data_IF_383290642280
#
_entry.id   IF_383290642280
#
_cell.length_a   1.000
_cell.length_b   1.000
_cell.length_c   1.000
_cell.angle_alpha   90.00
_cell.angle_beta   90.00
_cell.angle_gamma   90.00
#
_symmetry.space_group_name_H-M   'P 1'
#
loop_
_entity.id
_entity.type
_entity.pdbx_description
1 polymer ?
#
# COMPACT_ATOMS: atom_id res chain seq x y z
N UNK A 1 1.92 20.18 3.27
CA UNK A 1 2.02 19.51 4.37
C UNK A 1 2.71 18.30 4.05
N UNK A 2 3.37 17.56 4.76
CA UNK A 2 4.39 16.42 4.86
C UNK A 2 3.91 15.26 4.66
N UNK A 3 4.87 14.42 3.79
CA UNK A 3 4.92 13.07 3.79
C UNK A 3 4.22 12.28 5.44
N UNK A 4 3.35 11.64 5.66
CA UNK A 4 2.91 11.30 6.39
C UNK A 4 2.86 9.58 6.75
N UNK A 5 2.77 8.73 8.03
CA UNK A 5 2.82 7.38 8.29
C UNK A 5 0.94 7.24 7.39
N UNK A 6 1.11 6.18 7.06
CA UNK A 6 -0.15 5.97 6.32
C UNK A 6 -0.82 4.98 7.99
N UNK A 7 -0.30 5.22 8.45
CA UNK A 7 -0.86 4.60 10.50
C UNK A 7 -2.41 4.92 10.68
N UNK A 8 -2.48 6.87 10.55
CA UNK A 8 -3.07 7.31 11.47
C UNK A 8 -4.88 7.53 10.29
N UNK A 9 -4.28 7.17 8.82
CA UNK A 9 -5.04 7.65 7.86
C UNK A 9 -6.33 5.97 8.10
N UNK A 10 -5.56 5.01 8.22
CA UNK A 10 -5.50 3.85 7.97
C UNK A 10 -6.65 3.05 9.28
N UNK A 11 -6.31 3.86 10.24
CA UNK A 11 -6.73 3.83 12.02
C UNK A 11 -7.98 4.64 11.51
N UNK A 12 -8.15 5.81 10.90
CA UNK A 12 -9.64 6.72 10.92
C UNK A 12 -10.56 5.88 10.00
N UNK A 13 -9.46 5.13 8.68
CA UNK A 13 -10.43 4.66 7.83
C UNK A 13 -11.53 3.17 8.57
N UNK A 14 -10.56 2.69 9.32
CA UNK A 14 -11.41 1.51 9.82
C UNK A 14 -12.46 2.19 11.43
N UNK A 15 -12.23 3.05 11.74
CA UNK A 15 -13.25 3.61 12.81
C UNK A 15 -14.32 4.21 12.31
N UNK A 16 -14.07 4.76 11.14
CA UNK A 16 -15.17 5.42 10.54
C UNK A 16 -15.94 4.45 9.11
N UNK A 17 -15.31 3.38 8.54
CA UNK A 17 -16.05 2.30 7.89
C UNK A 17 -15.93 2.47 6.04
N UNK A 18 -14.46 3.13 6.30
CA UNK A 18 -14.11 3.50 4.72
C UNK A 18 -12.92 2.99 4.31
N UNK A 19 -12.37 2.96 3.45
CA UNK A 19 -11.18 2.55 2.62
C UNK A 19 -10.67 3.32 2.30
N UNK A 20 -9.27 3.36 2.55
CA UNK A 20 -7.99 4.59 1.75
C UNK A 20 -8.00 3.44 0.63
N UNK A 21 -7.58 4.92 -0.57
CA UNK A 21 -7.17 4.27 -1.93
C UNK A 21 -5.68 4.29 -1.93
N UNK A 22 -5.49 3.05 -2.58
CA UNK A 22 -3.76 2.70 -3.12
C UNK A 22 -3.18 2.37 -4.61
N UNK A 23 -2.67 3.74 -4.69
CA UNK A 23 -2.55 3.54 -6.59
C UNK A 23 -1.08 3.54 -6.63
N UNK A 24 -0.75 2.79 -7.47
CA UNK A 24 1.02 2.61 -8.43
C UNK A 24 1.03 3.54 -8.94
N UNK A 25 2.09 4.22 -8.83
CA UNK A 25 2.99 5.20 -9.12
C UNK A 25 4.09 5.07 -10.36
N UNK A 26 4.50 5.33 -11.36
CA UNK A 26 5.08 5.15 -12.19
C UNK A 26 6.14 6.14 -12.77
N UNK A 27 5.31 7.58 -12.77
CA UNK A 27 5.97 8.90 -13.45
C UNK A 27 5.30 9.51 -13.31
N UNK A 28 5.59 11.09 -13.21
CA UNK A 28 5.34 12.35 -12.81
C UNK A 28 3.91 12.79 -12.83
N UNK A 29 3.52 12.06 -13.91
CA UNK A 29 1.69 12.62 -15.02
C UNK A 29 0.66 11.12 -13.74
N UNK A 30 1.40 10.31 -13.14
CA UNK A 30 0.60 9.31 -12.73
C UNK A 30 0.53 9.87 -11.38
N UNK A 31 1.28 9.87 -10.87
CA UNK A 31 1.48 11.27 -9.54
C UNK A 31 0.51 11.49 -9.39
N UNK A 32 0.45 13.43 -10.64
CA UNK A 32 -0.02 14.77 -10.60
C UNK A 32 -1.94 14.46 -10.49
N UNK A 33 -2.14 13.27 -11.55
CA UNK A 33 -3.22 13.08 -11.62
C UNK A 33 -3.88 12.15 -10.29
N UNK A 34 -3.25 11.19 -9.91
CA UNK A 34 -4.09 11.05 -8.27
C UNK A 34 -3.57 11.96 -7.61
N UNK A 35 -2.59 12.61 -6.90
CA UNK A 35 -3.07 13.45 -5.63
C UNK A 35 -3.94 14.87 -6.56
N UNK A 36 -4.41 15.73 -7.97
CA UNK A 36 -5.15 16.05 -7.74
C UNK A 36 -6.68 15.59 -7.75
N UNK A 37 -6.46 14.27 -8.23
CA UNK A 37 -8.00 13.62 -8.15
C UNK A 37 -8.54 13.88 -6.59
N UNK A 38 -7.90 12.91 -6.23
CA UNK A 38 -7.61 12.75 -4.32
C UNK A 38 -7.80 13.87 -3.96
N UNK A 39 -7.15 15.17 -4.32
CA UNK A 39 -7.64 16.39 -3.68
C UNK A 39 -9.13 17.13 -4.07
N UNK A 40 -9.96 16.58 -5.09
CA UNK A 40 -11.14 16.97 -5.60
C UNK A 40 -12.22 16.45 -5.00
N UNK A 41 -11.79 15.17 -4.69
CA UNK A 41 -12.42 14.33 -3.54
C UNK A 41 -12.56 14.40 -1.81
N UNK A 42 -11.42 15.55 -1.54
CA UNK A 42 -10.51 15.60 -0.40
C UNK A 42 -10.52 13.94 0.46
N UNK A 43 -9.67 13.39 -0.18
CA UNK A 43 -9.77 12.36 0.17
C UNK A 43 -8.28 11.94 0.62
N UNK A 44 -7.93 11.12 1.81
CA UNK A 44 -6.85 10.55 2.06
C UNK A 44 -6.53 9.98 0.56
N UNK A 45 -4.88 9.82 0.42
CA UNK A 45 -4.38 8.45 -0.76
C UNK A 45 -2.99 7.92 -0.26
N UNK A 46 -2.88 6.68 -0.97
CA UNK A 46 -1.43 6.54 -0.46
C UNK A 46 -1.24 6.36 -2.27
N UNK A 47 -0.22 6.82 -2.59
CA UNK A 47 1.01 6.16 -3.36
C UNK A 47 1.38 5.17 -3.52
N UNK A 48 1.83 4.01 -4.30
CA UNK A 48 2.58 3.19 -4.17
C UNK A 48 3.46 2.65 -5.24
N UNK A 49 4.80 2.87 -4.55
CA UNK A 49 5.62 2.74 -5.59
C UNK A 49 6.42 1.26 -5.29
N UNK A 50 6.86 0.42 -6.91
CA UNK A 50 7.15 -1.09 -6.60
C UNK A 50 9.02 -0.23 -6.30
N UNK A 51 9.70 -1.69 -6.50
CA UNK A 51 11.09 -1.38 -6.55
C UNK A 51 11.88 -0.52 -8.11
N UNK A 52 10.73 -1.41 -9.07
CA UNK A 52 10.74 -0.47 -10.41
C UNK A 52 10.54 0.82 -10.77
N UNK A 53 9.66 0.90 -9.86
CA UNK A 53 9.10 2.59 -10.30
C UNK A 53 10.49 3.59 -8.93
N UNK A 54 10.84 3.11 -7.88
CA UNK A 54 11.91 3.73 -7.38
C UNK A 54 13.61 3.77 -8.07
N UNK A 55 13.53 2.39 -8.58
CA UNK A 55 14.72 2.34 -9.37
C UNK A 55 14.95 3.25 -10.56
N UNK A 56 13.87 3.41 -11.47
CA UNK A 56 13.68 4.68 -12.53
C UNK A 56 13.57 6.25 -12.31
N UNK A 57 12.54 6.28 -11.50
CA UNK A 57 12.00 7.91 -10.62
C UNK A 57 13.11 8.71 -10.34
N UNK A 58 13.85 7.49 -9.46
CA UNK A 58 14.69 7.75 -8.32
C UNK A 58 13.99 8.33 -6.99
N UNK A 59 14.54 7.47 -6.16
CA UNK A 59 14.12 8.06 -4.52
C UNK A 59 14.07 9.65 -3.71
N UNK A 60 14.81 10.22 -4.57
CA UNK A 60 14.68 11.56 -3.80
C UNK A 60 14.12 12.45 -5.28
N UNK A 61 13.68 12.32 -6.42
CA UNK A 61 12.96 12.85 -7.12
C UNK A 61 11.52 12.57 -6.63
N UNK A 62 11.05 11.29 -6.11
CA UNK A 62 9.51 10.82 -6.52
C UNK A 62 9.84 11.40 -4.74
N UNK A 63 10.41 11.58 -3.90
CA UNK A 63 9.84 12.08 -2.60
C UNK A 63 9.92 13.67 -2.79
N UNK A 64 10.49 14.36 -3.41
CA UNK A 64 10.66 15.87 -3.43
C UNK A 64 9.00 16.31 -4.49
N UNK A 65 9.18 16.03 -5.62
CA UNK A 65 7.43 15.60 -5.97
C UNK A 65 6.59 15.48 -5.27
N UNK A 66 6.37 14.34 -4.81
CA UNK A 66 5.62 14.06 -3.38
C UNK A 66 5.00 15.10 -2.35
N UNK A 67 6.34 15.84 -1.72
CA UNK A 67 6.48 16.92 -1.09
C UNK A 67 6.02 18.55 -1.79
N UNK A 68 6.23 18.37 -3.07
CA UNK A 68 5.37 19.30 -3.38
C UNK A 68 4.10 19.23 -3.82
N UNK A 69 3.53 18.38 -4.29
CA UNK A 69 2.10 18.07 -4.57
C UNK A 69 1.22 18.10 -2.89
N UNK A 70 2.07 17.20 -2.02
CA UNK A 70 1.59 17.75 -0.41
C UNK A 70 1.73 19.01 -0.35
N UNK A 71 2.17 19.72 -0.41
CA UNK A 71 1.98 21.08 -0.22
C UNK A 71 0.80 21.88 -1.07
N UNK A 72 1.02 21.68 -2.22
CA UNK A 72 -0.06 22.61 -3.11
C UNK A 72 -0.94 21.97 -2.47
N UNK A 73 -1.52 21.02 -2.51
CA UNK A 73 -3.23 20.17 -2.30
C UNK A 73 -3.61 20.08 -1.31
N UNK A 74 -2.66 20.24 0.01
CA UNK A 74 -2.77 20.03 1.58
C UNK A 74 -3.92 18.84 1.91
N UNK A 75 -4.04 18.32 1.22
CA UNK A 75 -4.02 16.63 1.91
C UNK A 75 -3.56 15.39 2.26
N UNK A 76 -3.88 14.93 3.42
CA UNK A 76 -3.26 13.56 3.88
C UNK A 76 -2.58 12.20 2.60
N UNK A 77 -1.60 12.58 2.66
CA UNK A 77 -0.85 11.49 2.04
C UNK A 77 0.08 10.98 2.38
N UNK A 78 0.50 9.76 1.65
CA UNK A 78 1.50 8.60 2.27
C UNK A 78 2.27 8.20 0.92
N UNK A 79 3.20 8.42 1.02
CA UNK A 79 3.91 7.94 -0.10
C UNK A 79 4.81 6.40 0.60
N UNK A 80 4.50 5.60 -0.34
CA UNK A 80 4.85 3.81 0.50
C UNK A 80 5.27 3.00 -0.77
N UNK A 81 6.22 1.82 -0.07
CA UNK A 81 7.35 1.01 -0.88
C UNK A 81 5.95 -0.33 -0.68
N UNK A 82 5.99 -0.61 -2.27
CA UNK A 82 5.12 -1.35 -2.82
C UNK A 82 6.15 -3.14 -2.92
N UNK A 83 5.41 -4.16 -2.09
CA UNK A 83 6.29 -5.51 -2.64
C UNK A 83 8.29 -5.08 -2.76
N UNK A 84 8.67 -4.91 -1.46
CA UNK A 84 10.30 -4.53 -1.28
C UNK A 84 10.30 -5.92 -0.52
N UNK A 85 11.48 -6.74 -1.09
CA UNK A 85 12.25 -7.39 -0.19
C UNK A 85 13.50 -7.49 0.57
N UNK A 86 14.16 -6.31 0.19
CA UNK A 86 15.27 -6.00 0.61
C UNK A 86 15.56 -5.20 2.22
N UNK A 87 15.80 -5.41 3.25
CA UNK A 87 15.74 -4.74 4.39
C UNK A 87 17.07 -3.61 4.39
N UNK A 88 17.32 -3.74 3.72
CA UNK A 88 19.04 -2.67 3.44
C UNK A 88 18.48 -1.84 2.60
N UNK A 89 17.85 -1.89 1.56
CA UNK A 89 16.83 -0.92 0.75
C UNK A 89 15.55 -0.18 1.55
N UNK A 90 14.70 -1.19 2.25
CA UNK A 90 13.59 -0.31 3.11
C UNK A 90 14.40 0.50 3.96
N UNK A 91 15.10 0.17 4.62
CA UNK A 91 16.14 0.84 5.64
C UNK A 91 16.23 2.60 4.86
N UNK A 92 17.28 2.12 3.67
CA UNK A 92 17.42 3.32 3.01
C UNK A 92 16.26 4.10 2.53
N UNK A 93 15.35 3.40 2.31
CA UNK A 93 14.50 4.66 2.29
C UNK A 93 13.12 5.13 3.07
N UNK A 94 13.39 4.57 4.37
CA UNK A 94 13.00 5.19 5.49
C UNK A 94 13.83 6.59 6.11
N UNK A 95 15.14 6.17 5.81
CA UNK A 95 16.34 7.28 6.13
C UNK A 95 16.19 9.21 5.34
N UNK A 96 15.49 8.44 4.29
CA UNK A 96 15.20 9.44 3.43
C UNK A 96 14.13 9.88 3.21
N UNK A 97 13.29 9.80 4.23
CA UNK A 97 11.51 10.21 4.64
C UNK A 97 10.53 9.74 4.44
N UNK A 98 10.82 8.25 3.60
CA UNK A 98 9.09 7.70 3.70
C UNK A 98 9.06 6.91 5.21
N UNK A 99 7.58 7.03 4.81
CA UNK A 99 6.55 6.51 6.13
C UNK A 99 5.81 5.30 6.16
N UNK A 100 5.86 4.58 5.41
CA UNK A 100 4.77 3.42 5.22
C UNK A 100 5.57 2.72 4.22
N UNK A 101 6.02 1.76 4.37
CA UNK A 101 6.68 0.38 3.97
C UNK A 101 5.91 -0.96 3.90
N UNK A 102 6.02 -1.41 3.26
CA UNK A 102 6.10 -3.24 2.74
C UNK A 102 7.00 -3.89 2.39
N UNK A 103 7.07 -5.06 3.19
CA UNK A 103 7.91 -6.26 3.28
C UNK A 103 7.26 -7.02 2.68
N UNK A 104 7.64 -7.75 1.84
CA UNK A 104 7.28 -8.93 1.13
C UNK A 104 8.51 -9.93 1.38
N UNK A 105 7.76 -10.77 2.29
CA UNK A 105 8.60 -11.82 3.11
C UNK A 105 7.55 -13.22 2.81
N UNK A 106 6.83 -12.99 1.81
CA UNK A 106 5.73 -13.85 1.71
C UNK A 106 6.26 -15.34 0.87
N UNK A 107 7.57 -15.67 0.00
CA UNK A 107 8.03 -16.46 -0.78
C UNK A 107 8.98 -17.17 0.73
N UNK A 108 9.93 -16.49 2.09
CA UNK A 108 9.99 -17.66 2.89
C UNK A 108 9.14 -18.59 3.56
N UNK A 109 9.23 -19.27 4.67
CA UNK A 109 8.67 -19.89 5.83
C UNK A 109 8.25 -19.32 6.44
N UNK A 110 7.01 -19.42 7.26
CA UNK A 110 6.21 -18.51 8.00
C UNK A 110 6.73 -18.06 9.22
N UNK A 111 7.79 -18.57 10.01
CA UNK A 111 8.86 -18.03 11.37
C UNK A 111 9.94 -17.18 10.66
N UNK A 112 10.24 -17.75 9.27
CA UNK A 112 11.43 -16.77 9.12
C UNK A 112 10.75 -15.18 7.87
N UNK A 113 8.76 -15.54 7.47
CA UNK A 113 8.76 -14.29 7.65
C UNK A 113 8.55 -13.21 8.33
N UNK A 114 7.72 -14.11 9.80
CA UNK A 114 7.91 -13.40 10.83
C UNK A 114 9.09 -13.02 11.35
N UNK A 115 9.93 -13.87 11.86
CA UNK A 115 11.36 -12.73 12.22
C UNK A 115 11.63 -11.62 11.16
N UNK A 116 12.10 -11.90 9.74
CA UNK A 116 11.99 -10.37 9.05
C UNK A 116 11.00 -9.41 9.01
N UNK A 117 9.92 -9.95 9.00
CA UNK A 117 8.45 -8.50 9.52
C UNK A 117 8.75 -7.60 11.03
N UNK A 118 9.01 -8.71 11.93
CA UNK A 118 9.52 -8.10 13.24
C UNK A 118 10.70 -7.18 12.95
N UNK A 119 11.56 -7.70 12.63
CA UNK A 119 13.05 -6.48 12.30
C UNK A 119 12.95 -5.64 11.41
N UNK A 120 11.97 -5.46 10.37
CA UNK A 120 11.48 -4.20 9.40
C UNK A 120 10.45 -3.32 10.55
N UNK A 121 9.47 -4.04 11.29
CA UNK A 121 8.43 -3.14 12.23
C UNK A 121 9.45 -2.48 13.48
N UNK A 122 10.08 -2.89 13.71
CA UNK A 122 11.49 -2.31 15.17
C UNK A 122 12.53 -1.77 14.26
N UNK A 123 12.61 -1.67 13.31
CA UNK A 123 13.33 -0.76 12.79
C UNK A 123 12.88 0.65 12.22
N UNK A 124 11.11 0.64 11.46
CA UNK A 124 10.43 1.64 11.40
C UNK A 124 9.97 2.28 12.20
N UNK A 125 9.58 1.69 13.29
CA UNK A 125 8.71 2.18 14.44
C UNK A 125 9.57 3.36 14.92
N UNK A 126 10.82 3.63 14.91
CA UNK A 126 11.93 4.34 15.79
C UNK A 126 11.84 6.11 14.53
N UNK A 127 11.46 6.16 12.97
CA UNK A 127 11.01 6.79 12.23
C UNK A 127 9.61 7.31 12.52
N UNK A 128 8.52 6.64 13.12
CA UNK A 128 7.09 6.67 12.69
C UNK A 128 6.28 6.16 11.70
N UNK A 129 7.34 5.17 11.05
CA UNK A 129 7.06 4.47 9.78
C UNK A 129 6.15 3.61 10.31
N UNK A 130 5.13 3.43 8.89
CA UNK A 130 4.06 1.98 8.69
C UNK A 130 5.09 0.87 8.27
N UNK A 131 4.39 0.07 9.26
CA UNK A 131 4.97 -1.20 7.99
C UNK A 131 3.38 -1.76 7.74
N UNK A 132 3.53 -2.47 6.24
CA UNK A 132 2.34 -3.68 6.00
C UNK A 132 3.49 -5.16 5.57
N UNK A 133 2.82 -6.07 5.67
CA UNK A 133 3.74 -7.54 5.65
C UNK A 133 2.51 -8.17 4.55
N UNK A 134 3.42 -9.04 3.42
CA UNK A 134 2.16 -10.63 3.05
C UNK A 134 2.74 -11.07 3.97
N UNK A 135 1.36 -12.45 3.43
CA UNK A 135 1.15 -13.06 4.25
C UNK A 135 0.74 -14.72 3.18
N UNK A 136 1.10 -15.67 2.60
CA UNK A 136 0.68 -16.30 1.59
C UNK A 136 1.14 -15.32 0.14
N UNK A 137 1.06 -16.14 -0.92
CA UNK A 137 0.98 -15.52 -2.24
C UNK A 137 -0.34 -15.18 -2.95
N UNK A 138 -0.40 -14.57 -3.67
CA UNK A 138 -1.58 -14.14 -4.60
C UNK A 138 -0.55 -14.55 -5.91
N UNK A 139 -1.57 -15.56 -6.11
CA UNK A 139 -1.80 -15.65 -7.81
C UNK A 139 -2.12 -14.70 -8.90
N UNK A 140 -0.98 -14.33 -9.71
CA UNK A 140 -1.14 -13.09 -10.54
C UNK A 140 0.10 -12.96 -11.20
N UNK A 141 -0.02 -11.73 -11.87
CA UNK A 141 1.76 -10.72 -12.49
C UNK A 141 1.78 -9.73 -11.59
N UNK A 142 2.93 -9.66 -10.82
CA UNK A 142 3.39 -8.81 -9.91
C UNK A 142 4.54 -8.54 -10.46
N UNK A 143 4.71 -7.05 -11.17
CA UNK A 143 5.60 -6.68 -12.58
C UNK A 143 5.91 -7.79 -13.36
N UNK A 144 7.29 -7.99 -12.99
CA UNK A 144 7.86 -9.32 -14.17
C UNK A 144 7.71 -10.86 -13.77
N UNK A 145 7.07 -10.62 -12.15
CA UNK A 145 7.02 -12.15 -11.65
C UNK A 145 5.73 -12.78 -12.25
N UNK A 146 5.57 -13.57 -12.98
CA UNK A 146 4.39 -14.53 -13.31
C UNK A 146 4.23 -15.76 -11.96
N UNK A 147 3.54 -15.36 -11.09
CA UNK A 147 3.19 -16.40 -10.19
C UNK A 147 2.31 -17.19 -10.35
N UNK A 148 2.96 -18.84 -10.75
CA UNK A 148 2.01 -19.70 -10.75
C UNK A 148 1.21 -20.61 -10.13
N UNK A 149 0.16 -20.16 -9.50
CA UNK A 149 -0.26 -21.02 -8.24
C UNK A 149 -1.18 -20.25 -7.05
N UNK A 150 -2.16 -20.22 -6.46
CA UNK A 150 -2.51 -19.54 -5.36
C UNK A 150 -2.56 -20.02 -4.09
N UNK A 151 -1.22 -19.87 -3.08
CA UNK A 151 -1.38 -20.02 -2.15
C UNK A 151 -1.98 -18.90 -1.06
N UNK A 152 -3.17 -19.09 -1.44
CA UNK A 152 -4.04 -18.31 -0.04
C UNK A 152 -3.29 -18.41 0.89
N UNK A 153 -3.25 -17.38 2.00
CA UNK A 153 -3.30 -18.03 3.60
C UNK A 153 -4.54 -18.24 4.01
N UNK A 154 -4.07 -19.74 4.69
CA UNK A 154 -5.22 -20.55 5.39
C UNK A 154 -5.92 -19.60 6.84
N UNK A 155 -7.14 -20.02 7.04
CA UNK A 155 -7.74 -19.48 8.45
C UNK A 155 -7.00 -19.14 9.35
N UNK A 156 -6.21 -20.47 9.59
CA UNK A 156 -5.00 -21.30 10.73
C UNK A 156 -4.04 -20.04 10.35
N UNK A 157 -3.24 -19.72 9.38
CA UNK A 157 -2.01 -18.86 9.35
C UNK A 157 -2.48 -17.51 9.25
N UNK A 158 -3.76 -17.23 8.84
CA UNK A 158 -3.93 -15.88 9.31
C UNK A 158 -4.69 -15.47 10.92
N UNK A 159 -4.83 -16.61 11.26
CA UNK A 159 -5.52 -16.49 13.29
C UNK A 159 -4.04 -16.25 13.52
N UNK A 160 -2.84 -17.09 13.37
CA UNK A 160 -1.84 -17.21 13.97
C UNK A 160 -1.12 -16.04 13.69
N UNK A 161 -1.54 -15.32 12.45
CA UNK A 161 -0.44 -13.92 12.18
C UNK A 161 -1.38 -13.02 12.99
N UNK A 162 -2.34 -13.09 13.16
CA UNK A 162 -2.99 -11.83 13.54
C UNK A 162 -2.94 -12.00 14.89
N UNK A 163 -2.86 -13.15 15.96
CA UNK A 163 -2.26 -13.50 17.61
C UNK A 163 -1.18 -12.92 17.34
N UNK A 164 0.07 -12.40 16.30
CA UNK A 164 1.68 -12.16 16.76
C UNK A 164 1.66 -11.00 17.52
N UNK A 165 2.74 -11.12 18.44
CA UNK A 165 2.50 -9.80 19.31
C UNK A 165 4.12 -9.09 18.37
N UNK A 166 3.33 -8.26 17.61
CA UNK A 166 3.99 -7.42 16.89
C UNK A 166 3.50 -5.91 16.77
N UNK A 167 3.84 -5.21 17.94
CA UNK A 167 3.02 -3.75 18.08
C UNK A 167 2.92 -2.85 16.54
N UNK A 168 1.81 -2.18 15.98
CA UNK A 168 1.74 -1.48 15.08
C UNK A 168 2.42 -1.60 13.16
N UNK A 169 2.08 -3.09 13.48
CA UNK A 169 2.00 -3.49 12.27
C UNK A 169 0.59 -3.74 11.40
N UNK A 170 0.55 -2.90 10.36
CA UNK A 170 -0.32 -2.81 9.56
C UNK A 170 -0.78 -3.65 9.19
N UNK A 171 -2.42 -4.37 8.90
CA UNK A 171 -2.34 -5.72 8.34
C UNK A 171 -3.68 -5.43 7.24
N UNK A 172 -2.99 -5.21 6.10
CA UNK A 172 -4.15 -5.18 4.70
C UNK A 172 -4.58 -6.36 4.62
N UNK A 173 -5.66 -6.36 3.96
CA UNK A 173 -6.94 -7.22 3.32
C UNK A 173 -7.26 -7.32 2.06
N UNK A 174 -6.43 -7.88 1.25
CA UNK A 174 -6.67 -7.80 -0.87
C UNK A 174 -8.38 -8.29 -0.38
N UNK A 175 -8.90 -7.12 -1.00
CA UNK A 175 -10.15 -7.30 -1.58
C UNK A 175 -10.05 -7.37 -2.96
N UNK A 176 -9.92 -8.63 -4.04
CA UNK A 176 -10.43 -9.10 -5.19
C UNK A 176 -11.42 -7.90 -5.68
N UNK A 177 -11.23 -7.47 -5.99
CA UNK A 177 -12.13 -6.27 -6.69
C UNK A 177 -12.84 -6.84 -7.72
N UNK A 178 -13.99 -7.55 -8.34
CA UNK A 178 -14.36 -8.18 -9.34
C UNK A 178 -14.25 -6.94 -10.67
N UNK A 179 -13.49 -6.31 -11.80
CA UNK A 179 -13.56 -5.22 -12.38
C UNK A 179 -15.02 -4.04 -12.24
N UNK A 180 -14.01 -3.08 -11.93
CA UNK A 180 -14.59 -2.15 -11.51
C UNK A 180 -14.57 -1.42 -12.74
N UNK A 181 -16.30 -1.57 -13.86
CA UNK A 181 -16.44 -1.03 -14.65
C UNK A 181 -16.86 0.48 -14.01
N UNK A 182 -16.18 1.60 -14.74
CA UNK A 182 -16.24 2.87 -14.62
C UNK A 182 -17.84 3.47 -15.01
N UNK A 183 -18.75 3.20 -14.68
CA UNK A 183 -20.06 3.62 -15.61
C UNK A 183 -21.30 3.02 -14.15
N UNK A 184 -21.41 4.14 -13.64
CA UNK A 184 -22.56 4.59 -12.64
C UNK A 184 -22.38 5.93 -12.00
N UNK A 185 -23.34 6.24 -12.05
CA UNK A 185 -23.16 8.10 -11.17
C UNK A 185 -23.76 7.64 -9.87
N UNK A 186 -23.96 6.83 -9.34
CA UNK A 186 -25.40 6.77 -8.60
C UNK A 186 -24.54 6.14 -7.03
N UNK A 187 -24.46 7.22 -5.87
CA UNK A 187 -23.54 6.64 -4.63
C UNK A 187 -24.19 5.46 -3.59
N UNK A 188 -25.14 4.91 -4.17
CA UNK A 188 -26.12 3.65 -2.94
C UNK A 188 -25.66 2.48 -2.60
N UNK A 189 -24.47 1.81 -3.47
CA UNK A 189 -24.24 0.06 -4.03
C UNK A 189 -23.11 0.24 -2.83
N UNK A 190 -22.53 0.98 -2.08
CA UNK A 190 -21.34 0.87 -1.33
C UNK A 190 -21.17 -0.26 -0.14
N UNK A 191 -21.98 -0.56 1.13
CA UNK A 191 -22.89 -0.35 2.00
C UNK A 191 -22.05 -1.85 3.06
N UNK A 192 -22.68 -3.25 2.16
CA UNK A 192 -22.65 -4.21 2.27
C UNK A 192 -21.92 -5.20 3.56
N UNK A 193 -20.64 -5.10 2.98
CA UNK A 193 -19.56 -6.27 3.34
C UNK A 193 -18.54 -5.80 4.41
N UNK A 194 -18.73 -4.09 4.28
CA UNK A 194 -17.51 -3.78 5.30
C UNK A 194 -17.06 -3.64 6.46
N UNK A 195 -17.01 -4.98 7.24
CA UNK A 195 -17.08 -5.04 9.13
C UNK A 195 -15.74 -5.52 9.32
N UNK A 196 -14.97 -4.89 9.93
CA UNK A 196 -13.89 -5.75 11.12
C UNK A 196 -12.52 -5.91 10.50
N UNK A 197 -12.19 -5.04 9.80
CA UNK A 197 -10.72 -4.89 9.41
C UNK A 197 -10.19 -4.02 8.81
N UNK A 198 -8.95 -3.11 9.01
CA UNK A 198 -8.43 -2.03 8.17
C UNK A 198 -8.26 -2.28 6.88
N UNK A 199 -8.88 -2.07 6.09
CA UNK A 199 -8.93 -1.90 4.59
C UNK A 199 -8.63 -0.80 3.41
N UNK A 200 -7.20 -0.86 3.61
CA UNK A 200 -6.88 0.01 2.00
C UNK A 200 -7.19 -0.72 1.12
N UNK A 201 -7.60 -0.01 -0.41
CA UNK A 201 -7.75 -0.68 -1.38
C UNK A 201 -6.91 -0.56 -2.16
N UNK A 202 -5.89 -1.63 -2.77
CA UNK A 202 -5.31 -1.46 -4.14
C UNK A 202 -5.89 -1.29 -5.62
N UNK A 203 -5.96 0.00 -5.68
CA UNK A 203 -6.53 0.09 -7.11
C UNK A 203 -5.48 -0.10 -8.22
N UNK A 204 -5.50 -1.57 -8.70
CA UNK A 204 -4.48 -1.54 -10.04
C UNK A 204 -5.14 -0.87 -11.36
N UNK A 205 -5.10 0.26 -11.86
CA UNK A 205 -4.47 0.94 -13.19
C UNK A 205 -4.75 -0.11 -14.48
N UNK A 206 -5.58 -1.21 -14.70
CA UNK A 206 -5.09 -1.98 -16.35
C UNK A 206 -5.56 -0.88 -17.52
N UNK A 207 -4.39 -0.28 -17.31
CA UNK A 207 -4.39 0.10 -19.05
C UNK A 207 -4.75 -1.19 -20.13
N UNK A 208 -5.59 -2.00 -20.49
CA UNK A 208 -5.44 -2.86 -21.09
C UNK A 208 -6.27 -1.94 -22.53
N UNK A 209 -5.75 -1.96 -23.40
CA UNK A 209 -6.42 -0.95 -24.20
C UNK A 209 -7.69 -0.80 -24.80
N UNK A 210 -8.32 0.57 -24.14
CA UNK A 210 -9.32 1.04 -25.69
C UNK A 210 -9.20 -0.04 -27.16
N UNK A 211 -10.38 -0.75 -27.24
CA UNK A 211 -10.63 -0.82 -28.75
C UNK A 211 -10.79 0.99 -29.60
N UNK A 212 -10.42 1.10 -30.27
CA UNK A 212 -10.81 2.13 -31.39
C UNK A 212 -12.29 1.98 -31.62
#
# INVERSE_FOLDING_TARGET
MYIISSKNMLQKAQQQGYAVPAFNIHNLETLQVVVETAAQYRSPVILAGTTGTYRYGGLENIIMIVKALAHEYQIPLALHLDHHEDPADIYHKINAGIRSVMIDGSHFPFEENVALVKQIVEYSHRYDASVEAELGRLGGQEDDLIVEGKTLSTPLLRRRWSLLPVPGLIRWRWLSVPRMACTSPNPSWILPAWNRSAIALKCRWCCTGLPA
#
